data_IF_403177522307
#
_entry.id   IF_403177522307
#
_cell.length_a   1.000
_cell.length_b   1.000
_cell.length_c   1.000
_cell.angle_alpha   90.00
_cell.angle_beta   90.00
_cell.angle_gamma   90.00
#
_symmetry.space_group_name_H-M   'P 1'
#
loop_
_entity.id
_entity.type
_entity.pdbx_description
1 polymer ?
#
# COMPACT_ATOMS: atom_id res chain seq x y z
N UNK A 1 -7.14 -52.76 -49.97
CA UNK A 1 -6.70 -52.82 -48.47
C UNK A 1 -6.66 -51.53 -47.97
N UNK A 2 -7.67 -51.04 -47.60
CA UNK A 2 -7.92 -49.81 -47.45
C UNK A 2 -7.58 -49.23 -45.68
N UNK A 3 -6.64 -48.60 -45.61
CA UNK A 3 -6.34 -48.14 -44.24
C UNK A 3 -6.88 -46.97 -43.62
N UNK A 4 -8.14 -46.95 -42.68
CA UNK A 4 -8.58 -45.73 -42.27
C UNK A 4 -8.15 -45.08 -41.41
N UNK A 5 -8.21 -43.73 -41.21
CA UNK A 5 -7.26 -43.19 -40.23
C UNK A 5 -8.51 -42.38 -39.52
N UNK A 6 -8.25 -43.16 -38.07
CA UNK A 6 -9.09 -42.36 -36.73
C UNK A 6 -8.89 -41.13 -36.33
N UNK A 7 -9.41 -40.59 -36.95
CA UNK A 7 -8.98 -38.74 -35.92
C UNK A 7 -9.66 -38.87 -34.73
N UNK A 8 -9.04 -38.77 -33.71
CA UNK A 8 -9.24 -38.42 -32.41
C UNK A 8 -9.90 -36.96 -32.54
N UNK A 9 -11.11 -36.73 -32.38
CA UNK A 9 -11.63 -35.20 -32.30
C UNK A 9 -11.32 -35.12 -30.71
N UNK A 10 -10.34 -34.36 -29.96
CA UNK A 10 -9.96 -33.94 -28.93
C UNK A 10 -11.07 -32.67 -28.29
N UNK A 11 -11.91 -32.75 -27.82
CA UNK A 11 -12.98 -32.02 -27.62
C UNK A 11 -12.21 -32.12 -26.14
N UNK A 12 -11.75 -31.34 -25.82
CA UNK A 12 -11.06 -30.05 -25.01
C UNK A 12 -11.98 -29.11 -24.27
N UNK A 13 -13.01 -29.49 -23.85
CA UNK A 13 -14.36 -28.37 -22.66
C UNK A 13 -14.01 -28.66 -21.29
N UNK A 14 -12.77 -28.30 -20.80
CA UNK A 14 -12.60 -28.23 -19.33
C UNK A 14 -12.53 -26.37 -18.98
N UNK A 15 -13.18 -26.53 -18.02
CA UNK A 15 -12.94 -25.28 -16.94
C UNK A 15 -13.19 -24.06 -17.69
N UNK A 16 -14.76 -23.16 -17.97
CA UNK A 16 -14.86 -22.14 -17.85
C UNK A 16 -15.79 -21.98 -16.94
N UNK A 17 -14.35 -21.34 -16.19
CA UNK A 17 -14.88 -20.84 -14.79
C UNK A 17 -16.49 -20.10 -15.02
N UNK A 18 -17.50 -20.33 -14.39
CA UNK A 18 -18.48 -19.31 -14.28
C UNK A 18 -18.29 -17.46 -14.27
N UNK A 19 -19.21 -16.55 -15.14
CA UNK A 19 -18.63 -15.44 -15.04
C UNK A 19 -18.89 -15.18 -13.98
N UNK A 20 -18.21 -14.23 -13.31
CA UNK A 20 -18.22 -13.79 -11.85
C UNK A 20 -19.39 -12.97 -12.34
N UNK A 21 -20.76 -13.01 -10.86
CA UNK A 21 -21.73 -11.87 -11.16
C UNK A 21 -21.18 -10.38 -11.97
N UNK A 22 -21.48 -9.40 -12.28
CA UNK A 22 -20.97 -8.10 -12.34
C UNK A 22 -21.74 -7.15 -11.85
N UNK A 23 -21.34 -7.77 -10.11
CA UNK A 23 -22.06 -6.58 -9.05
C UNK A 23 -21.66 -5.30 -8.91
N UNK A 24 -21.93 -4.43 -10.16
CA UNK A 24 -21.95 -3.12 -9.59
C UNK A 24 -22.57 -2.68 -8.40
N UNK A 25 -21.39 -2.36 -7.36
CA UNK A 25 -21.81 -1.22 -6.20
C UNK A 25 -21.81 0.31 -6.41
N UNK A 26 -23.07 1.20 -6.81
CA UNK A 26 -22.83 2.40 -7.00
C UNK A 26 -22.05 2.71 -5.86
N UNK A 27 -21.00 3.31 -5.89
CA UNK A 27 -20.63 4.03 -5.04
C UNK A 27 -20.68 5.70 -5.17
N UNK A 28 -21.94 6.02 -4.12
CA UNK A 28 -22.58 7.22 -4.30
C UNK A 28 -21.44 8.11 -3.79
N UNK A 29 -20.69 8.74 -4.45
CA UNK A 29 -19.70 9.50 -3.96
C UNK A 29 -20.96 10.88 -3.29
N UNK A 30 -19.89 11.55 -1.84
CA UNK A 30 -21.08 12.42 -1.41
C UNK A 30 -20.75 13.76 -2.41
N UNK A 31 -21.61 14.75 -2.78
CA UNK A 31 -21.80 15.35 -4.02
C UNK A 31 -21.28 16.64 -3.36
N UNK A 32 -21.40 17.22 -1.99
CA UNK A 32 -20.47 18.29 -1.91
C UNK A 32 -19.61 18.34 -0.55
N UNK A 33 -18.05 17.80 -1.12
CA UNK A 33 -17.19 18.27 -0.14
C UNK A 33 -17.17 19.57 -0.17
N UNK A 34 -17.81 20.46 0.79
CA UNK A 34 -17.28 22.05 0.80
C UNK A 34 -16.41 22.48 1.20
N UNK A 35 -15.21 22.42 0.80
CA UNK A 35 -13.68 23.13 1.77
C UNK A 35 -13.67 23.86 2.53
N UNK A 36 -14.71 24.57 3.32
CA UNK A 36 -14.57 25.59 3.99
C UNK A 36 -12.98 25.72 4.94
N UNK A 37 -12.15 26.23 4.16
CA UNK A 37 -11.31 26.91 5.35
C UNK A 37 -9.99 26.13 5.26
N UNK A 38 -9.13 26.71 5.43
CA UNK A 38 -7.49 26.35 5.65
C UNK A 38 -7.05 25.93 6.86
N UNK A 39 -7.90 25.21 7.59
CA UNK A 39 -7.10 24.85 8.89
C UNK A 39 -6.47 23.78 9.28
N UNK A 40 -5.05 24.14 9.24
CA UNK A 40 -3.77 23.67 9.54
C UNK A 40 -4.00 22.79 10.81
N UNK A 41 -4.74 21.23 10.20
CA UNK A 41 -5.35 20.32 11.37
C UNK A 41 -4.33 19.54 11.66
N UNK A 42 -3.62 19.92 12.84
CA UNK A 42 -2.42 19.07 14.21
C UNK A 42 -2.52 17.55 13.99
N UNK A 43 -1.51 17.02 13.90
CA UNK A 43 -1.73 15.60 14.19
C UNK A 43 -2.20 14.86 15.08
N UNK A 44 -2.66 15.60 16.45
CA UNK A 44 -3.01 15.39 17.54
C UNK A 44 -5.01 14.88 17.19
N UNK A 45 -5.51 15.65 15.89
CA UNK A 45 -7.00 15.47 15.66
C UNK A 45 -7.10 14.09 15.43
N UNK A 46 -6.38 13.43 14.33
CA UNK A 46 -6.42 12.26 13.91
C UNK A 46 -5.97 10.57 15.01
N UNK A 47 -5.28 11.18 16.07
CA UNK A 47 -5.00 9.63 16.57
C UNK A 47 -3.81 9.28 16.17
N UNK A 48 -3.10 9.83 15.37
CA UNK A 48 -2.00 8.97 14.69
C UNK A 48 -0.61 9.79 15.12
N UNK A 49 0.49 8.97 15.92
CA UNK A 49 1.62 9.37 16.69
C UNK A 49 2.68 10.08 15.60
N UNK A 50 2.99 11.05 16.43
CA UNK A 50 4.22 12.09 15.20
C UNK A 50 5.00 10.74 14.81
N UNK A 51 5.55 11.12 12.93
CA UNK A 51 6.64 10.46 12.60
C UNK A 51 7.27 11.31 11.82
N UNK A 52 9.02 10.81 12.02
CA UNK A 52 9.33 9.52 12.49
C UNK A 52 9.63 9.50 14.24
N UNK A 53 9.72 8.40 14.58
CA UNK A 53 9.85 8.30 16.23
C UNK A 53 11.33 8.09 16.22
N UNK A 54 12.22 8.85 16.71
CA UNK A 54 13.75 8.36 16.76
C UNK A 54 14.06 7.43 17.51
N UNK A 55 13.57 6.55 18.25
CA UNK A 55 13.81 4.99 18.86
C UNK A 55 13.27 4.00 17.88
N UNK A 56 12.47 3.89 16.56
CA UNK A 56 12.31 3.71 15.37
C UNK A 56 12.95 3.45 14.37
N UNK A 57 14.12 4.31 14.25
CA UNK A 57 15.06 4.57 13.34
C UNK A 57 16.19 4.10 13.06
N UNK A 58 16.90 3.65 12.28
CA UNK A 58 18.56 3.75 12.33
C UNK A 58 18.77 4.34 10.96
N UNK A 59 20.14 5.00 11.51
CA UNK A 59 20.63 5.59 9.77
C UNK A 59 21.51 4.87 9.20
N UNK A 60 21.41 4.62 8.38
CA UNK A 60 22.01 4.13 7.28
C UNK A 60 22.68 4.31 5.61
N UNK A 61 23.85 4.61 4.91
CA UNK A 61 24.10 5.21 4.04
C UNK A 61 23.11 5.63 2.92
N UNK A 62 22.01 4.55 3.01
CA UNK A 62 21.21 4.78 2.02
C UNK A 62 20.14 6.07 2.37
N UNK A 63 19.85 6.01 3.46
CA UNK A 63 18.84 6.83 4.59
C UNK A 63 18.75 6.27 5.60
N UNK A 64 17.40 6.39 6.15
CA UNK A 64 16.93 5.74 7.52
C UNK A 64 15.40 4.49 6.96
N UNK A 65 16.49 3.29 7.75
CA UNK A 65 15.02 1.89 8.21
C UNK A 65 15.02 1.86 9.05
N UNK A 66 13.71 1.53 9.38
CA UNK A 66 12.81 1.12 10.74
C UNK A 66 13.23 0.03 11.46
N UNK A 67 13.67 0.15 12.49
CA UNK A 67 13.76 -0.80 13.46
C UNK A 67 12.90 -0.94 14.55
N UNK A 68 13.06 -2.06 15.36
CA UNK A 68 12.39 -2.39 16.87
C UNK A 68 13.04 -1.65 18.02
N UNK A 69 12.50 -0.83 18.68
CA UNK A 69 13.10 -0.50 19.64
C UNK A 69 13.27 -0.76 20.95
N UNK A 70 14.56 -0.78 21.42
CA UNK A 70 14.85 -1.32 22.97
C UNK A 70 13.34 -1.64 23.82
N UNK A 71 12.50 -1.03 23.86
CA UNK A 71 11.64 -1.56 24.88
C UNK A 71 10.49 -1.84 24.06
N UNK A 72 10.67 -2.65 23.07
CA UNK A 72 10.20 -3.72 22.32
C UNK A 72 8.75 -2.82 21.16
N UNK A 73 9.09 -1.24 21.19
CA UNK A 73 8.07 -0.68 19.80
C UNK A 73 8.40 -1.52 19.16
N UNK A 74 7.23 -1.09 18.15
CA UNK A 74 7.57 -1.52 16.63
C UNK A 74 6.79 -0.28 15.55
N UNK A 75 7.75 0.01 14.32
CA UNK A 75 6.50 1.12 13.37
C UNK A 75 5.47 0.98 13.14
N UNK A 76 4.63 -0.81 12.77
CA UNK A 76 3.41 -1.55 13.23
C UNK A 76 2.78 -0.76 14.04
N UNK A 77 3.27 -0.69 15.89
CA UNK A 77 2.42 -0.69 16.86
C UNK A 77 2.14 1.10 16.99
N UNK A 78 2.98 1.64 16.65
CA UNK A 78 3.37 3.12 16.68
C UNK A 78 2.66 4.03 16.02
N UNK A 79 2.62 3.46 14.51
CA UNK A 79 2.26 4.41 13.24
C UNK A 79 1.06 3.94 13.10
N UNK A 80 0.56 3.02 13.62
CA UNK A 80 -1.19 2.25 13.21
C UNK A 80 -1.84 3.46 13.42
N UNK A 81 -3.12 3.44 12.58
CA UNK A 81 -4.30 4.51 12.90
C UNK A 81 -4.85 3.31 14.42
N UNK A 82 -4.73 4.15 15.23
CA UNK A 82 -5.53 3.30 16.62
C UNK A 82 -7.14 3.18 16.23
N UNK A 83 -7.59 2.25 16.01
CA UNK A 83 -8.92 1.33 16.40
C UNK A 83 -9.83 2.38 16.80
N UNK A 84 -11.28 2.51 16.68
CA UNK A 84 -11.78 3.51 17.32
C UNK A 84 -12.57 2.54 18.87
N UNK A 85 -12.99 2.98 20.25
CA UNK A 85 -13.28 2.09 20.98
C UNK A 85 -14.07 0.68 20.65
N UNK A 86 -15.20 1.46 19.67
CA UNK A 86 -16.31 0.30 19.41
C UNK A 86 -15.86 -1.04 18.57
N UNK A 87 -14.58 -0.41 17.51
CA UNK A 87 -13.93 -1.55 17.09
C UNK A 87 -13.38 -2.85 17.63
N UNK A 88 -13.52 -2.87 18.70
CA UNK A 88 -13.18 -4.20 19.88
C UNK A 88 -13.90 -5.57 19.04
N UNK A 89 -12.56 -6.79 19.09
CA UNK A 89 -13.08 -7.52 17.93
C UNK A 89 -14.47 -8.84 18.69
N UNK A 90 -15.59 -8.18 19.47
CA UNK A 90 -16.82 -8.39 19.83
C UNK A 90 -17.49 -8.35 18.46
N UNK A 91 -17.69 -7.64 17.77
CA UNK A 91 -18.76 -7.26 16.65
C UNK A 91 -18.22 -8.41 15.66
N UNK A 92 -19.28 -9.13 15.29
CA UNK A 92 -19.39 -10.30 14.17
C UNK A 92 -19.59 -9.49 13.01
N UNK A 93 -19.82 -8.10 12.81
CA UNK A 93 -19.62 -7.61 11.75
C UNK A 93 -18.25 -7.55 10.93
N UNK A 94 -18.43 -7.54 9.25
CA UNK A 94 -17.71 -7.60 8.59
C UNK A 94 -16.88 -6.90 8.41
N UNK A 95 -15.58 -6.71 8.38
CA UNK A 95 -14.58 -5.28 8.30
C UNK A 95 -13.93 -5.48 6.96
N UNK A 96 -13.68 -4.01 6.40
CA UNK A 96 -13.18 -4.25 4.73
C UNK A 96 -11.59 -2.89 5.39
N UNK A 97 -10.79 -3.70 5.44
CA UNK A 97 -9.65 -2.18 4.96
C UNK A 97 -9.33 -1.83 3.49
N UNK A 98 -9.41 -0.91 3.27
CA UNK A 98 -9.27 -0.50 1.96
C UNK A 98 -7.82 0.74 2.06
N UNK A 99 -6.70 0.00 0.97
CA UNK A 99 -5.48 0.39 0.80
C UNK A 99 -5.09 1.05 -0.64
N UNK A 100 -4.96 2.30 -0.72
CA UNK A 100 -4.57 2.60 -1.74
C UNK A 100 -3.42 3.03 -2.16
N UNK A 101 -3.10 2.37 -3.60
CA UNK A 101 -1.44 1.84 -3.81
C UNK A 101 -1.09 2.82 -4.86
N UNK A 102 0.18 2.71 -4.99
CA UNK A 102 0.97 3.67 -5.85
C UNK A 102 0.98 5.06 -5.57
N UNK A 103 0.64 5.44 -4.25
CA UNK A 103 0.52 7.17 -3.91
C UNK A 103 1.70 7.59 -4.25
N UNK A 104 1.72 9.05 -4.94
CA UNK A 104 3.43 9.98 -5.07
C UNK A 104 3.52 9.35 -6.45
N UNK A 105 3.47 8.72 -7.13
CA UNK A 105 3.75 8.68 -8.78
C UNK A 105 3.18 9.97 -9.51
N UNK A 106 1.88 9.78 -9.27
CA UNK A 106 1.01 11.26 -9.66
C UNK A 106 0.62 12.14 -8.63
N UNK A 107 1.18 13.48 -8.44
CA UNK A 107 1.29 14.25 -7.70
C UNK A 107 0.05 14.37 -7.32
N UNK A 108 -0.96 15.21 -8.33
CA UNK A 108 -2.04 15.80 -8.42
C UNK A 108 -2.95 14.65 -7.83
N UNK A 109 -3.02 13.61 -8.82
CA UNK A 109 -4.09 12.42 -8.30
C UNK A 109 -3.69 12.19 -6.57
N UNK A 110 -2.58 12.01 -5.92
CA UNK A 110 -2.50 12.06 -4.88
C UNK A 110 -2.97 12.95 -4.15
N UNK A 111 -2.38 14.14 -4.31
CA UNK A 111 -3.35 15.02 -3.01
C UNK A 111 -4.36 15.25 -3.43
N UNK A 112 -5.07 15.02 -4.81
CA UNK A 112 -6.43 14.48 -4.57
C UNK A 112 -7.20 13.62 -4.14
N UNK A 113 -6.76 12.69 -3.56
CA UNK A 113 -7.15 11.55 -3.06
C UNK A 113 -6.45 11.56 -1.68
N UNK A 114 -5.76 12.08 -0.94
CA UNK A 114 -5.53 12.69 0.37
C UNK A 114 -6.26 13.84 0.53
N UNK A 115 -7.12 14.73 -0.03
CA UNK A 115 -8.35 15.71 0.21
C UNK A 115 -9.18 14.92 0.24
N UNK A 116 -9.75 14.33 -1.08
CA UNK A 116 -11.30 13.76 -0.95
C UNK A 116 -11.58 12.42 -0.13
N UNK A 117 -10.85 11.39 0.46
CA UNK A 117 -10.77 10.21 0.90
C UNK A 117 -11.31 10.12 2.38
N UNK A 118 -12.03 9.13 2.75
CA UNK A 118 -11.99 9.46 4.31
C UNK A 118 -11.02 8.84 4.99
N UNK A 119 -10.59 9.49 6.24
CA UNK A 119 -9.23 9.37 6.31
C UNK A 119 -9.04 7.86 7.42
N UNK A 120 -9.90 6.77 7.20
CA UNK A 120 -10.14 5.90 7.25
C UNK A 120 -9.41 4.85 6.23
N UNK A 121 -9.28 5.21 5.10
CA UNK A 121 -8.38 5.03 4.08
C UNK A 121 -7.00 4.91 4.50
N UNK A 122 -6.37 3.50 4.27
CA UNK A 122 -5.00 3.69 4.12
C UNK A 122 -4.45 3.94 2.70
N UNK A 123 -3.00 4.25 2.49
CA UNK A 123 -1.98 4.67 1.51
C UNK A 123 -1.00 4.06 1.47
N UNK A 124 -0.64 3.66 0.21
CA UNK A 124 0.75 3.05 0.48
C UNK A 124 1.93 3.60 -0.61
N UNK A 125 2.69 4.50 -0.37
CA UNK A 125 3.74 5.27 -0.69
C UNK A 125 4.29 4.78 -2.02
N UNK A 126 4.18 4.72 -3.18
CA UNK A 126 5.92 4.45 -4.21
C UNK A 126 7.05 4.72 -3.40
N UNK A 127 8.13 3.59 -3.79
CA UNK A 127 9.45 4.57 -2.93
C UNK A 127 10.19 5.08 -4.75
N UNK A 128 9.57 5.24 -5.62
CA UNK A 128 10.07 5.91 -7.00
C UNK A 128 9.61 7.52 -6.68
N UNK A 129 8.56 7.75 -5.47
CA UNK A 129 7.94 9.21 -4.98
C UNK A 129 9.09 10.06 -5.04
N UNK A 130 9.11 11.32 -6.19
CA UNK A 130 9.92 12.40 -6.05
C UNK A 130 10.26 12.71 -4.51
N UNK A 131 9.11 13.65 -4.08
CA UNK A 131 8.86 13.76 -2.99
C UNK A 131 8.16 13.17 -1.57
N UNK A 132 8.29 12.12 -1.27
CA UNK A 132 7.97 11.08 -0.79
C UNK A 132 7.81 11.58 0.90
N UNK A 133 8.80 11.62 1.74
CA UNK A 133 8.95 12.86 2.92
C UNK A 133 7.77 13.33 2.83
N UNK A 134 7.55 14.80 2.25
CA UNK A 134 6.67 15.52 2.11
C UNK A 134 5.30 14.75 2.10
N UNK A 135 4.75 14.38 0.69
CA UNK A 135 3.60 13.20 1.28
C UNK A 135 3.34 12.70 1.87
N UNK A 136 4.12 11.55 2.72
CA UNK A 136 3.66 10.79 3.59
C UNK A 136 3.61 12.16 4.72
N UNK A 137 4.01 13.20 5.09
CA UNK A 137 3.62 14.23 5.93
C UNK A 137 2.23 14.74 5.38
N UNK A 138 1.76 14.82 4.50
CA UNK A 138 0.67 15.64 3.91
C UNK A 138 -0.78 14.17 4.40
N UNK A 139 -0.03 12.64 4.12
CA UNK A 139 -1.20 11.88 3.60
C UNK A 139 -1.18 11.59 5.74
N UNK A 140 -0.38 11.99 6.75
CA UNK A 140 -0.25 11.94 7.91
C UNK A 140 -1.02 12.79 8.58
N UNK A 141 -1.14 13.89 7.71
CA UNK A 141 -1.30 15.28 8.42
C UNK A 141 -3.23 15.61 8.36
N UNK A 142 -3.44 14.68 7.18
CA UNK A 142 -4.93 14.42 6.58
C UNK A 142 -5.70 13.05 7.74
N UNK A 143 -5.09 12.47 8.24
CA UNK A 143 -5.00 11.35 9.55
C UNK A 143 -5.11 10.09 8.64
N UNK A 144 -4.70 9.82 7.53
CA UNK A 144 -4.40 8.58 6.97
C UNK A 144 -3.52 7.57 7.15
N UNK A 145 -3.51 6.28 7.40
CA UNK A 145 -2.30 5.64 8.02
C UNK A 145 -1.28 5.29 6.66
N UNK A 146 0.05 5.27 6.64
CA UNK A 146 0.79 5.63 5.59
C UNK A 146 1.40 3.98 5.44
N UNK A 147 1.35 3.18 4.58
CA UNK A 147 2.48 2.09 3.74
C UNK A 147 3.37 2.35 3.03
N UNK A 148 4.43 1.52 2.96
CA UNK A 148 5.40 1.42 1.89
C UNK A 148 5.56 0.32 1.09
N UNK A 149 5.41 0.64 -0.29
CA UNK A 149 4.46 -0.07 -1.74
C UNK A 149 6.45 -0.72 -1.68
N UNK A 150 6.17 -1.84 -1.95
CA UNK A 150 7.93 -2.48 -2.38
C UNK A 150 7.38 -3.17 -3.83
N UNK A 151 8.41 -2.31 -4.50
CA UNK A 151 8.31 -3.40 -6.25
C UNK A 151 8.72 -4.36 -6.19
N UNK A 152 7.87 -5.39 -6.58
CA UNK A 152 8.34 -6.89 -7.39
C UNK A 152 8.05 -7.14 -8.43
N UNK A 153 8.50 -7.92 -8.94
CA UNK A 153 8.08 -8.58 -10.15
C UNK A 153 7.91 -9.69 -10.33
N UNK A 154 6.52 -10.52 -10.71
CA UNK A 154 6.53 -11.40 -10.25
C UNK A 154 6.76 -12.77 -11.67
N UNK A 155 6.98 -13.87 -11.85
CA UNK A 155 7.12 -14.51 -13.04
C UNK A 155 5.87 -14.83 -13.69
N UNK A 156 4.58 -13.77 -13.50
CA UNK A 156 3.96 -13.74 -14.37
C UNK A 156 3.32 -12.66 -15.05
N UNK A 157 3.99 -11.28 -14.02
CA UNK A 157 4.36 -10.09 -14.93
C UNK A 157 5.17 -9.56 -15.43
N UNK A 158 5.58 -10.68 -16.33
CA UNK A 158 7.02 -10.36 -17.19
C UNK A 158 6.79 -9.00 -17.77
N UNK A 159 5.47 -8.17 -17.96
CA UNK A 159 5.26 -6.94 -18.84
C UNK A 159 4.86 -5.98 -18.14
N UNK A 160 4.88 -5.36 -16.92
CA UNK A 160 4.77 -4.55 -15.82
C UNK A 160 6.21 -4.19 -15.40
N UNK A 161 6.38 -2.67 -16.00
CA UNK A 161 7.83 -2.25 -15.71
C UNK A 161 7.58 -1.94 -13.36
N UNK A 162 8.06 -2.96 -13.63
CA UNK A 162 8.19 -2.12 -11.38
C UNK A 162 9.42 -1.17 -10.94
N UNK A 163 9.78 -0.67 -11.99
CA UNK A 163 11.07 0.00 -12.09
C UNK A 163 12.42 -1.18 -11.44
N UNK A 164 13.60 0.11 -11.52
CA UNK A 164 15.02 -0.86 -11.17
C UNK A 164 15.30 -1.16 -10.53
N UNK A 165 14.70 -0.65 -9.12
CA UNK A 165 14.83 -1.44 -7.59
C UNK A 165 13.80 -2.87 -7.33
N UNK A 166 12.76 -3.06 -8.43
CA UNK A 166 12.31 -3.89 -7.89
C UNK A 166 12.57 -5.46 -7.47
N UNK A 167 12.18 -6.18 -6.63
CA UNK A 167 12.78 -7.04 -5.86
C UNK A 167 12.61 -8.69 -7.23
N UNK A 168 12.91 -9.26 -7.51
CA UNK A 168 12.86 -10.58 -8.77
C UNK A 168 13.06 -11.67 -7.98
N UNK A 169 12.20 -12.63 -8.53
CA UNK A 169 12.62 -13.89 -8.08
C UNK A 169 14.33 -14.73 -8.60
N UNK A 170 14.73 -13.76 -10.14
CA UNK A 170 15.68 -14.00 -10.48
C UNK A 170 17.03 -13.60 -9.83
N UNK A 171 16.78 -13.03 -9.17
CA UNK A 171 18.04 -11.93 -8.17
C UNK A 171 18.40 -12.77 -7.18
N UNK A 172 19.49 -12.94 -6.66
CA UNK A 172 20.02 -13.16 -5.36
C UNK A 172 19.38 -12.83 -4.31
N UNK A 173 19.37 -13.62 -3.05
CA UNK A 173 18.77 -13.12 -1.45
C UNK A 173 19.60 -11.72 -1.62
N UNK A 174 21.12 -11.30 -1.71
CA UNK A 174 21.94 -10.54 -1.44
C UNK A 174 21.27 -9.35 -2.45
N UNK A 175 21.03 -9.37 -3.52
CA UNK A 175 20.38 -8.55 -4.36
C UNK A 175 19.14 -8.08 -3.77
N UNK A 176 18.24 -8.76 -3.78
CA UNK A 176 17.02 -8.50 -3.51
C UNK A 176 17.09 -7.84 -1.57
N UNK A 177 17.72 -8.47 -1.20
CA UNK A 177 17.93 -7.60 0.00
C UNK A 177 18.80 -6.34 0.12
N UNK A 178 19.65 -5.86 -1.02
CA UNK A 178 19.97 -5.04 -1.17
C UNK A 178 18.45 -3.88 -1.56
N UNK A 179 18.20 -4.23 -3.07
CA UNK A 179 16.72 -3.49 -3.50
C UNK A 179 15.56 -3.40 -2.18
N UNK A 180 15.16 -4.28 -1.52
CA UNK A 180 14.34 -3.79 -0.39
C UNK A 180 14.79 -2.53 0.29
N UNK A 181 15.79 -2.86 1.38
CA UNK A 181 17.03 -1.86 2.22
C UNK A 181 16.59 -0.40 1.03
N UNK A 182 16.97 -0.26 0.32
CA UNK A 182 16.70 0.63 -1.18
C UNK A 182 15.30 1.23 -0.90
N UNK A 183 14.40 0.06 -0.84
CA UNK A 183 12.89 0.93 -0.91
C UNK A 183 12.53 1.60 0.78
N UNK A 184 12.86 0.88 1.41
CA UNK A 184 12.64 0.99 3.06
C UNK A 184 12.90 2.37 3.56
N UNK A 185 14.36 2.48 2.84
CA UNK A 185 14.92 3.54 2.77
C UNK A 185 14.34 4.82 2.36
N UNK A 186 13.33 4.79 1.88
CA UNK A 186 12.96 6.19 1.02
C UNK A 186 12.37 7.18 1.59
N UNK A 187 12.24 6.39 3.10
CA UNK A 187 10.85 7.10 3.84
C UNK A 187 10.31 6.55 5.41
N UNK A 188 10.56 7.24 6.02
CA UNK A 188 10.32 7.39 7.89
C UNK A 188 8.54 7.14 8.14
N UNK A 189 8.43 6.34 8.94
CA UNK A 189 7.03 6.53 9.70
C UNK A 189 6.13 6.02 9.15
N UNK A 190 6.66 4.79 8.06
CA UNK A 190 5.21 3.84 7.61
C UNK A 190 5.01 3.05 8.58
N UNK A 191 3.76 2.45 8.23
CA UNK A 191 3.45 0.97 9.81
C UNK A 191 3.82 -0.05 8.97
N UNK A 192 3.98 -0.25 7.56
CA UNK A 192 4.49 -1.36 7.30
C UNK A 192 4.30 -1.25 5.63
N UNK A 193 4.93 -2.99 5.29
CA UNK A 193 5.35 -2.83 4.11
C UNK A 193 4.13 -3.49 2.80
N UNK A 194 4.18 -3.25 2.07
CA UNK A 194 2.74 -3.82 1.16
C UNK A 194 3.76 -4.15 -0.14
#
# INVERSE_FOLDING_TARGET
MTIGALGLAWQGGWFRAPPLPNVIVPIEWPQEIVVTGTARRTVSQHGLAPAPDPRLIEIIPEGVLPIRAEDGATPLKVYARPLPPQAEPATTEPRVAIILRGAGIGQLATLEAILRLPSDMSFALSPYAREIDRQSGEIREEGHEVFLDVPLISREQVFEDSGPKALMPAAGDAENLTRLKWSMARVAGYAGLL
#
